data_IF_099689144777
#
_entry.id   IF_099689144777
#
_cell.length_a   1.000
_cell.length_b   1.000
_cell.length_c   1.000
_cell.angle_alpha   90.00
_cell.angle_beta   90.00
_cell.angle_gamma   90.00
#
_symmetry.space_group_name_H-M   'P 1'
#
loop_
_entity.id
_entity.type
_entity.pdbx_description
1 polymer ?
#
# COMPACT_ATOMS: atom_id res chain seq x y z
N UNK A 1 -7.03 -4.88 -0.67
CA UNK A 1 -7.35 -5.96 -2.16
C UNK A 1 -6.81 -5.41 -2.77
N UNK A 2 -5.93 -5.81 -4.03
CA UNK A 2 -5.90 -5.14 -5.33
C UNK A 2 -4.20 -5.07 -5.38
N UNK A 3 -3.23 -5.73 -4.33
CA UNK A 3 -1.57 -5.48 -4.41
C UNK A 3 -1.85 -7.06 -4.98
N UNK A 4 -0.81 -7.31 -6.30
CA UNK A 4 -0.09 -8.83 -6.01
C UNK A 4 0.68 -8.86 -5.44
N UNK A 5 1.03 -10.61 -5.07
CA UNK A 5 1.83 -11.03 -4.37
C UNK A 5 3.11 -9.83 -4.30
N UNK A 6 3.69 -9.98 -2.92
CA UNK A 6 4.74 -9.09 -2.52
C UNK A 6 4.45 -7.48 -2.61
N UNK A 7 3.07 -7.32 -2.53
CA UNK A 7 2.91 -5.88 -1.98
C UNK A 7 4.06 -4.70 -3.00
N UNK A 8 4.03 -3.77 -2.78
CA UNK A 8 4.58 -2.54 -3.92
C UNK A 8 5.60 -3.16 -4.27
N UNK A 9 6.59 -4.11 -4.14
CA UNK A 9 7.36 -4.94 -4.94
C UNK A 9 6.98 -5.76 -5.94
N UNK A 10 5.71 -6.12 -5.83
CA UNK A 10 5.21 -7.35 -7.02
C UNK A 10 4.50 -6.25 -7.94
N UNK A 11 3.93 -5.35 -7.21
CA UNK A 11 3.33 -4.27 -8.12
C UNK A 11 4.59 -3.09 -9.29
N UNK A 12 4.89 -2.51 -8.37
CA UNK A 12 6.26 -2.57 -9.45
C UNK A 12 7.32 -3.30 -10.04
N UNK A 13 6.75 -4.94 -9.94
CA UNK A 13 7.91 -5.27 -10.96
C UNK A 13 6.49 -5.49 -11.98
N UNK A 14 5.62 -6.36 -11.57
CA UNK A 14 4.36 -6.09 -12.45
C UNK A 14 4.16 -5.18 -13.69
N UNK A 15 4.03 -4.33 -13.07
CA UNK A 15 3.68 -2.59 -13.90
C UNK A 15 5.24 -2.42 -14.85
N UNK A 16 6.21 -3.11 -14.48
CA UNK A 16 7.38 -2.63 -15.67
C UNK A 16 7.22 -3.93 -16.59
N UNK A 17 7.24 -5.06 -16.17
CA UNK A 17 7.21 -6.12 -16.82
C UNK A 17 6.32 -5.72 -18.14
N UNK A 18 4.52 -5.51 -17.43
CA UNK A 18 3.46 -5.34 -18.70
C UNK A 18 4.18 -3.84 -19.84
N UNK A 19 4.92 -2.83 -18.65
CA UNK A 19 5.68 -1.58 -19.91
C UNK A 19 6.33 -2.30 -21.01
N UNK A 20 7.70 -2.99 -20.26
CA UNK A 20 8.58 -3.21 -21.24
C UNK A 20 7.90 -4.52 -22.42
N UNK A 21 6.79 -5.29 -22.35
CA UNK A 21 6.22 -6.08 -23.05
C UNK A 21 5.13 -5.60 -23.93
N UNK A 22 3.79 -4.86 -23.07
CA UNK A 22 2.89 -4.68 -24.00
C UNK A 22 2.75 -2.96 -23.76
N UNK A 23 3.44 -2.37 -23.32
CA UNK A 23 3.11 -0.44 -23.74
C UNK A 23 2.52 -0.72 -22.32
N UNK A 24 1.78 -1.30 -21.37
CA UNK A 24 0.74 -0.69 -20.34
C UNK A 24 1.12 -0.39 -19.01
N UNK A 25 0.66 -0.01 -18.48
CA UNK A 25 0.29 0.01 -16.74
C UNK A 25 -0.64 -0.90 -15.57
N UNK A 26 0.47 -1.47 -14.62
CA UNK A 26 -0.32 -2.29 -13.60
C UNK A 26 -0.61 -0.70 -12.46
N UNK A 27 -1.80 -0.77 -12.17
CA UNK A 27 -1.92 -0.07 -10.77
C UNK A 27 -3.35 -0.83 -9.62
N UNK A 28 -2.58 -0.91 -8.62
CA UNK A 28 -3.34 -2.15 -7.78
C UNK A 28 -4.88 -1.48 -7.60
N UNK A 29 -5.11 -0.36 -7.58
CA UNK A 29 -6.05 0.77 -7.36
C UNK A 29 -7.16 0.16 -8.77
N UNK A 30 -6.55 0.45 -9.73
CA UNK A 30 -7.25 0.41 -10.87
C UNK A 30 -8.08 -1.49 -10.96
N UNK A 31 -7.27 -2.12 -10.69
CA UNK A 31 -7.71 -3.54 -11.18
C UNK A 31 -8.51 -3.97 -9.66
N UNK A 32 -7.98 -3.20 -8.70
CA UNK A 32 -8.98 -3.35 -7.62
C UNK A 32 -10.58 -3.13 -7.79
N UNK A 33 -10.49 -1.33 -8.73
CA UNK A 33 -11.79 -1.16 -9.36
C UNK A 33 -12.75 -2.16 -10.58
N UNK A 34 -12.05 -2.77 -11.23
CA UNK A 34 -12.39 -4.07 -12.13
C UNK A 34 -12.82 -4.82 -11.84
N UNK A 35 -12.24 -5.39 -10.50
CA UNK A 35 -12.91 -6.49 -9.42
C UNK A 35 -14.27 -5.66 -8.95
N UNK A 36 -14.41 -4.74 -8.82
CA UNK A 36 -15.52 -3.90 -7.82
C UNK A 36 -16.51 -3.81 -8.47
N UNK A 37 -16.59 -3.38 -10.12
CA UNK A 37 -17.32 -3.41 -10.61
C UNK A 37 -17.74 -5.03 -11.37
N UNK A 38 -17.18 -6.54 -11.10
CA UNK A 38 -17.60 -7.44 -11.65
C UNK A 38 -18.64 -8.06 -10.39
N UNK A 39 -18.45 -7.23 -9.39
CA UNK A 39 -19.21 -7.47 -7.98
C UNK A 39 -20.60 -6.50 -8.12
N UNK A 40 -20.59 -5.87 -9.28
CA UNK A 40 -21.55 -4.70 -9.09
C UNK A 40 -22.18 -3.94 -7.56
N UNK A 41 -20.46 -3.14 -6.77
CA UNK A 41 -20.47 -2.50 -6.21
C UNK A 41 -21.09 -1.12 -6.76
N UNK A 42 -21.69 -0.36 -5.56
CA UNK A 42 -22.24 1.21 -5.77
C UNK A 42 -21.16 2.04 -6.39
N UNK A 43 -21.35 2.74 -6.70
CA UNK A 43 -20.38 4.31 -7.16
C UNK A 43 -19.84 4.61 -6.34
N UNK A 44 -19.73 4.74 -5.00
CA UNK A 44 -19.48 5.55 -3.85
C UNK A 44 -18.16 4.60 -3.74
N UNK A 45 -18.52 3.35 -3.40
CA UNK A 45 -17.72 1.89 -3.06
C UNK A 45 -16.20 1.66 -4.08
N UNK A 46 -16.78 2.01 -5.29
CA UNK A 46 -15.88 2.18 -6.28
C UNK A 46 -15.02 3.44 -6.65
N UNK A 47 -15.82 4.60 -6.34
CA UNK A 47 -14.83 5.62 -6.10
C UNK A 47 -13.63 5.69 -5.33
N UNK A 48 -14.19 5.34 -3.70
CA UNK A 48 -13.51 4.92 -2.78
C UNK A 48 -12.09 3.89 -3.16
N UNK A 49 -12.60 2.90 -3.38
CA UNK A 49 -11.29 1.72 -3.86
C UNK A 49 -10.56 2.34 -5.23
N UNK A 50 -10.78 3.32 -6.22
CA UNK A 50 -10.13 3.80 -7.10
C UNK A 50 -8.92 4.94 -6.10
N UNK A 51 -9.82 5.40 -5.54
CA UNK A 51 -9.22 7.01 -4.86
C UNK A 51 -8.59 7.28 -4.01
N UNK A 52 -8.48 5.77 -2.98
CA UNK A 52 -8.10 5.73 -2.22
C UNK A 52 -6.43 5.91 -1.64
N UNK A 53 -5.94 5.79 -2.61
CA UNK A 53 -4.14 6.44 -3.11
C UNK A 53 -4.15 7.40 -4.53
N UNK A 54 -3.09 7.37 -4.66
CA UNK A 54 -2.86 8.67 -5.87
C UNK A 54 -2.66 10.15 -5.22
N UNK A 55 -3.18 11.36 -6.10
CA UNK A 55 -3.39 12.58 -6.01
C UNK A 55 -4.90 12.70 -5.70
N UNK A 56 -5.79 12.20 -6.51
CA UNK A 56 -7.12 12.26 -7.09
C UNK A 56 -7.57 12.11 -5.75
N UNK A 57 -8.46 12.61 -5.14
CA UNK A 57 -9.58 12.68 -3.78
C UNK A 57 -10.81 11.86 -3.66
N UNK A 58 -11.21 11.00 -2.81
CA UNK A 58 -12.39 10.50 -2.84
C UNK A 58 -13.31 11.31 -2.83
N UNK A 59 -14.71 11.48 -3.39
CA UNK A 59 -15.78 12.20 -3.83
C UNK A 59 -16.55 12.37 -2.56
N UNK A 60 -16.74 10.99 -1.35
CA UNK A 60 -17.46 10.97 -0.60
C UNK A 60 -16.67 11.33 0.44
N UNK A 61 -17.45 11.93 2.22
CA UNK A 61 -16.31 12.16 2.89
C UNK A 61 -16.21 10.72 3.66
N UNK A 62 -16.95 9.61 3.59
CA UNK A 62 -16.73 8.34 3.94
C UNK A 62 -15.76 8.03 3.61
N UNK A 63 -15.19 8.15 1.66
CA UNK A 63 -14.24 7.33 1.13
C UNK A 63 -12.67 8.60 1.86
N UNK A 64 -12.99 9.53 1.88
CA UNK A 64 -11.83 10.44 2.54
C UNK A 64 -11.57 10.43 3.83
N UNK A 65 -12.35 9.86 4.56
CA UNK A 65 -12.35 9.38 6.04
C UNK A 65 -11.09 7.94 5.80
N UNK A 66 -11.32 6.91 5.14
CA UNK A 66 -11.17 5.33 4.86
C UNK A 66 -9.73 6.01 4.36
N UNK A 67 -9.28 6.87 3.41
CA UNK A 67 -7.84 7.22 2.96
C UNK A 67 -7.17 8.11 4.09
N UNK A 68 -7.88 8.52 5.06
CA UNK A 68 -6.90 9.31 6.12
C UNK A 68 -6.37 7.82 7.05
N UNK A 69 -7.36 7.10 7.43
CA UNK A 69 -7.37 5.99 8.51
C UNK A 69 -6.48 4.93 7.93
N UNK A 70 -6.62 4.78 7.02
CA UNK A 70 -5.56 3.24 6.07
C UNK A 70 -4.03 3.78 6.41
N UNK A 71 -3.70 5.56 6.47
CA UNK A 71 -2.06 5.40 6.91
C UNK A 71 -2.60 5.47 8.56
N UNK A 72 -3.03 6.11 9.13
CA UNK A 72 -3.25 6.11 10.95
C UNK A 72 -3.14 4.28 11.20
N UNK A 73 -3.88 3.63 10.62
CA UNK A 73 -3.75 1.92 11.03
C UNK A 73 -2.19 0.92 10.73
N UNK A 74 -1.89 1.68 9.19
CA UNK A 74 -0.69 1.56 8.66
C UNK A 74 0.60 1.78 9.43
N UNK A 75 1.07 2.80 9.76
CA UNK A 75 1.80 3.72 10.47
C UNK A 75 2.09 2.99 12.22
N UNK A 76 1.14 2.29 12.65
CA UNK A 76 0.83 2.02 13.90
C UNK A 76 1.44 0.48 14.20
N UNK A 77 0.59 -0.28 12.74
CA UNK A 77 1.35 -1.52 12.48
C UNK A 77 2.51 -1.69 12.25
N UNK A 78 3.18 -1.34 11.50
CA UNK A 78 4.38 -1.22 10.86
C UNK A 78 5.12 -0.62 11.87
N UNK A 79 5.19 0.26 12.97
CA UNK A 79 6.56 0.73 13.86
C UNK A 79 6.12 -0.78 14.43
N UNK A 80 4.97 -1.09 15.15
CA UNK A 80 4.99 -1.92 15.73
C UNK A 80 5.56 -3.63 15.50
N UNK A 81 5.49 -3.72 14.58
CA UNK A 81 6.40 -5.18 13.19
C UNK A 81 7.57 -5.15 13.25
N UNK A 82 8.33 -3.61 12.58
CA UNK A 82 9.51 -3.06 12.85
C UNK A 82 10.21 -3.61 13.84
N UNK A 83 9.68 -2.73 15.43
CA UNK A 83 10.49 -2.98 16.31
C UNK A 83 10.38 -4.61 17.09
N UNK A 84 9.19 -5.00 16.72
CA UNK A 84 9.24 -6.44 17.25
C UNK A 84 10.09 -7.31 16.35
N UNK A 85 10.09 -6.72 15.46
CA UNK A 85 11.64 -7.65 14.48
C UNK A 85 12.86 -7.37 14.40
N UNK A 86 12.98 -6.41 14.60
CA UNK A 86 14.16 -5.75 15.14
C UNK A 86 15.21 -4.71 13.86
N UNK A 87 14.34 -4.62 13.42
CA UNK A 87 14.30 -4.06 11.60
C UNK A 87 15.08 -2.06 12.39
N UNK A 88 14.24 -1.78 13.48
CA UNK A 88 14.25 -0.30 13.92
C UNK A 88 14.24 -0.35 15.44
N UNK A 89 14.96 0.48 16.16
CA UNK A 89 15.23 0.84 17.48
C UNK A 89 14.11 2.19 17.79
N UNK A 90 13.06 1.73 19.12
CA UNK A 90 12.10 2.56 18.85
C UNK A 90 13.39 4.38 19.41
N UNK A 91 14.36 4.40 19.85
CA UNK A 91 15.10 5.81 19.92
C UNK A 91 15.22 6.06 18.53
N UNK A 92 15.76 5.70 17.09
CA UNK A 92 15.88 6.02 15.92
C UNK A 92 14.72 6.66 15.20
N UNK A 93 13.28 6.52 16.11
CA UNK A 93 11.74 7.25 15.49
C UNK A 93 12.20 8.75 15.93
N UNK A 94 11.28 9.55 14.35
CA UNK A 94 11.76 10.88 14.76
C UNK A 94 11.16 11.74 16.07
N UNK A 95 11.63 12.11 16.99
CA UNK A 95 11.63 12.21 18.32
C UNK A 95 10.37 13.63 18.53
N UNK A 96 10.16 14.46 17.56
CA UNK A 96 9.49 15.67 17.90
C UNK A 96 7.68 15.02 17.36
N UNK A 97 8.13 14.28 16.36
CA UNK A 97 6.63 13.91 15.87
C UNK A 97 6.43 12.90 16.70
N UNK A 98 6.99 11.72 17.33
CA UNK A 98 6.78 10.85 18.27
C UNK A 98 6.29 11.56 19.17
N UNK A 99 6.53 12.56 19.50
CA UNK A 99 6.43 13.03 20.82
C UNK A 99 4.67 14.20 20.98
N UNK A 100 5.04 14.62 19.97
CA UNK A 100 3.56 15.13 19.49
C UNK A 100 2.25 14.05 18.67
N UNK A 101 2.71 13.22 18.58
CA UNK A 101 1.21 11.87 18.41
C UNK A 101 0.89 11.43 19.54
N UNK A 102 2.23 10.74 19.97
CA UNK A 102 2.17 9.53 20.82
C UNK A 102 2.92 8.67 21.48
N UNK A 103 3.72 7.97 22.55
CA UNK A 103 4.91 7.08 22.32
C UNK A 103 4.26 5.56 21.96
N UNK A 104 3.17 5.39 22.57
CA UNK A 104 3.00 4.05 22.28
C UNK A 104 1.30 4.20 21.22
N UNK A 105 1.40 3.38 20.41
CA UNK A 105 0.51 2.63 19.46
C UNK A 105 -1.10 3.33 19.93
N UNK A 106 -1.71 2.91 21.10
CA UNK A 106 -2.89 3.76 21.17
C UNK A 106 -3.09 5.11 21.56
N UNK A 107 -2.09 5.86 21.88
CA UNK A 107 -1.80 7.19 22.46
C UNK A 107 -1.95 7.77 20.99
N UNK A 108 -1.05 7.75 20.21
CA UNK A 108 -1.10 8.12 18.63
C UNK A 108 -1.97 8.12 17.81
N UNK A 109 -3.34 6.53 17.75
CA UNK A 109 -4.48 6.46 17.22
C UNK A 109 -5.41 7.24 17.70
N UNK A 110 -5.14 7.84 19.32
CA UNK A 110 -5.89 8.50 20.28
C UNK A 110 -5.73 10.32 19.29
N UNK A 111 -4.83 10.85 19.49
CA UNK A 111 -4.85 12.17 19.20
C UNK A 111 -4.74 12.24 17.40
N UNK A 112 -4.23 11.23 16.89
CA UNK A 112 -4.80 11.37 15.33
C UNK A 112 -6.30 11.26 15.26
N UNK A 113 -7.32 10.46 15.85
CA UNK A 113 -8.51 10.57 15.57
C UNK A 113 -8.88 11.37 15.88
N UNK A 114 -8.77 12.01 17.06
CA UNK A 114 -9.21 13.16 17.98
C UNK A 114 -9.35 14.69 16.92
N UNK A 115 -7.70 14.58 16.16
CA UNK A 115 -7.17 15.64 15.70
C UNK A 115 -8.57 15.43 14.37
N UNK A 116 -8.34 14.64 13.37
CA UNK A 116 -9.21 14.41 12.65
C UNK A 116 -10.62 15.13 12.41
N UNK A 117 -11.17 14.49 14.15
CA UNK A 117 -12.69 14.85 14.43
C UNK A 117 -12.57 16.08 14.39
N UNK A 118 -12.12 16.75 15.05
CA UNK A 118 -12.10 18.38 15.35
C UNK A 118 -11.88 19.18 13.87
N UNK A 119 -10.79 18.86 13.41
CA UNK A 119 -10.29 19.46 12.11
C UNK A 119 -11.46 19.31 11.15
N UNK A 120 -12.24 18.17 11.20
CA UNK A 120 -13.17 18.22 10.23
C UNK A 120 -14.33 18.66 10.64
N UNK A 121 -14.72 18.80 11.83
CA UNK A 121 -16.15 19.14 11.99
C UNK A 121 -16.17 21.06 12.21
N UNK A 122 -14.87 21.56 12.45
CA UNK A 122 -14.56 23.09 12.15
C UNK A 122 -14.83 23.76 10.95
N UNK A 123 -14.07 22.58 9.65
CA UNK A 123 -13.88 22.94 8.20
C UNK A 123 -15.21 22.57 7.17
N UNK A 124 -15.88 21.71 7.55
CA UNK A 124 -16.85 20.85 7.09
C UNK A 124 -16.58 19.78 6.08
N UNK A 125 -15.22 19.41 5.92
CA UNK A 125 -14.80 18.69 4.99
C UNK A 125 -14.07 17.49 6.29
N UNK A 126 -13.07 16.51 5.33
CA UNK A 126 -12.16 15.66 6.05
C UNK A 126 -11.09 15.74 5.96
N UNK A 127 -10.38 16.73 7.09
CA UNK A 127 -8.60 16.94 7.15
C UNK A 127 -8.46 16.71 8.74
N UNK A 128 -7.22 16.17 9.03
CA UNK A 128 -6.31 16.98 9.80
C UNK A 128 -5.53 18.20 9.89
N UNK A 129 -5.57 18.75 11.12
CA UNK A 129 -4.38 19.89 11.47
C UNK A 129 -2.86 19.87 10.63
N UNK A 130 -2.74 21.27 10.07
CA UNK A 130 -1.29 20.67 9.29
C UNK A 130 -0.22 20.56 10.41
N UNK A 131 -0.57 20.94 11.81
CA UNK A 131 0.58 19.89 12.87
C UNK A 131 0.26 18.69 12.95
N UNK A 132 -0.46 17.96 13.50
CA UNK A 132 -1.16 16.69 13.11
C UNK A 132 -0.96 15.93 12.08
N UNK A 133 -1.41 16.16 11.07
CA UNK A 133 -1.25 15.64 9.66
C UNK A 133 0.20 15.54 9.04
N UNK A 134 0.93 16.40 9.49
CA UNK A 134 2.49 17.07 9.08
C UNK A 134 3.27 16.06 9.67
N UNK A 135 3.00 15.93 10.96
CA UNK A 135 4.11 14.98 12.00
C UNK A 135 3.31 13.36 11.32
N UNK A 136 2.13 12.92 11.07
CA UNK A 136 1.71 11.82 10.27
C UNK A 136 2.56 11.33 9.32
N UNK A 137 2.57 12.51 8.34
CA UNK A 137 3.12 12.61 7.29
C UNK A 137 4.81 12.07 7.15
N UNK A 138 5.31 13.04 8.19
CA UNK A 138 7.04 12.99 8.56
C UNK A 138 7.07 11.37 9.27
N UNK A 139 6.67 10.78 9.72
CA UNK A 139 6.48 9.92 10.71
C UNK A 139 6.61 8.64 9.18
N UNK A 140 5.22 8.36 8.42
CA UNK A 140 5.23 8.02 7.45
C UNK A 140 6.73 7.87 6.65
N UNK A 141 6.74 9.27 6.27
CA UNK A 141 8.18 9.15 5.18
C UNK A 141 9.39 8.57 5.84
N UNK A 142 9.83 8.77 7.47
CA UNK A 142 10.71 7.63 8.18
C UNK A 142 10.38 6.33 7.95
N UNK A 143 9.27 5.91 7.82
CA UNK A 143 8.78 4.35 8.28
C UNK A 143 9.06 3.69 6.19
N UNK A 144 8.95 4.65 5.83
CA UNK A 144 9.33 4.15 4.33
C UNK A 144 10.64 4.15 3.97
N UNK A 145 11.16 5.11 4.46
CA UNK A 145 12.52 4.96 3.77
C UNK A 145 13.66 3.97 4.74
N UNK A 146 12.91 3.89 6.05
CA UNK A 146 14.12 3.21 7.22
C UNK A 146 12.86 1.21 7.18
N UNK A 147 11.83 1.08 6.79
CA UNK A 147 11.58 -0.14 7.04
C UNK A 147 11.59 -0.38 5.27
N UNK A 148 10.75 0.01 4.47
CA UNK A 148 10.62 -0.68 3.19
C UNK A 148 11.56 -0.20 2.29
N UNK A 149 12.59 0.73 2.29
CA UNK A 149 13.32 1.06 1.65
C UNK A 149 14.85 0.50 1.93
N UNK A 150 14.94 0.05 3.60
CA UNK A 150 15.91 -0.44 4.37
C UNK A 150 16.77 -1.31 3.28
N UNK A 151 17.54 -1.65 3.76
CA UNK A 151 19.26 -2.44 3.30
C UNK A 151 18.63 -4.09 3.75
N UNK A 152 17.83 -4.47 4.71
CA UNK A 152 16.99 -5.72 4.86
C UNK A 152 15.78 -6.09 4.48
N UNK A 153 15.00 -5.21 3.87
CA UNK A 153 13.88 -5.67 2.73
C UNK A 153 15.12 -5.42 1.01
N UNK A 154 16.25 -5.71 0.76
CA UNK A 154 16.57 -5.05 -0.35
C UNK A 154 16.70 -6.62 -1.56
N UNK A 155 17.01 -7.67 -0.52
CA UNK A 155 17.10 -8.53 -0.95
C UNK A 155 16.40 -9.81 -1.23
N UNK A 156 15.08 -9.28 -0.26
CA UNK A 156 13.34 -10.08 -0.62
C UNK A 156 12.45 -9.24 -1.20
N UNK A 157 13.19 -8.07 -1.72
CA UNK A 157 12.56 -7.08 -2.72
C UNK A 157 13.01 -7.46 -4.20
N UNK A 158 13.94 -8.07 -4.27
CA UNK A 158 14.77 -8.41 -5.39
C UNK A 158 14.19 -10.05 -5.69
N UNK A 159 14.33 -10.68 -5.10
CA UNK A 159 13.67 -11.91 -4.56
C UNK A 159 12.23 -11.58 -5.31
N UNK A 160 11.79 -11.19 -4.53
CA UNK A 160 10.32 -10.87 -5.31
C UNK A 160 9.88 -10.46 -6.45
N UNK A 161 10.22 -9.18 -6.71
CA UNK A 161 10.89 -9.19 -8.05
C UNK A 161 11.33 -10.16 -8.99
N UNK A 162 11.71 -10.51 -9.13
CA UNK A 162 12.45 -11.83 -9.84
C UNK A 162 11.41 -12.96 -10.01
N UNK A 163 10.86 -13.15 -9.09
CA UNK A 163 9.80 -14.16 -8.52
C UNK A 163 8.11 -13.79 -9.58
N UNK A 164 8.03 -12.63 -10.23
CA UNK A 164 6.56 -12.24 -10.70
C UNK A 164 7.19 -11.75 -12.02
N UNK A 165 8.64 -11.44 -12.37
CA UNK A 165 9.06 -11.50 -13.72
C UNK A 165 9.56 -12.92 -14.23
N UNK A 166 9.99 -13.88 -13.44
CA UNK A 166 9.72 -15.29 -13.96
C UNK A 166 8.33 -15.73 -14.01
N UNK A 167 7.76 -15.53 -13.32
CA UNK A 167 6.07 -15.77 -13.31
C UNK A 167 5.14 -15.44 -15.06
N UNK A 168 5.78 -13.42 -14.95
CA UNK A 168 5.07 -13.42 -16.14
C UNK A 168 5.95 -13.91 -17.65
N UNK A 169 7.09 -13.61 -17.76
CA UNK A 169 7.93 -14.24 -18.89
C UNK A 169 7.65 -15.57 -19.38
N UNK A 170 7.09 -16.58 -18.39
CA UNK A 170 6.66 -18.15 -18.90
C UNK A 170 4.92 -17.53 -19.31
N UNK A 171 4.31 -17.05 -19.07
CA UNK A 171 3.18 -16.75 -19.04
C UNK A 171 3.05 -16.35 -20.91
N UNK A 172 3.98 -15.00 -20.75
CA UNK A 172 3.84 -14.62 -22.07
C UNK A 172 4.60 -15.16 -23.47
N UNK A 173 5.75 -16.37 -22.81
CA UNK A 173 5.78 -17.31 -24.04
C UNK A 173 4.98 -18.25 -23.73
N UNK A 174 4.13 -18.52 -22.84
CA UNK A 174 2.76 -19.55 -22.94
C UNK A 174 1.57 -19.26 -24.77
N UNK A 175 2.00 -17.71 -24.95
CA UNK A 175 1.01 -16.97 -25.59
C UNK A 175 0.03 -16.13 -25.14
N UNK A 176 -0.27 -16.30 -23.41
CA UNK A 176 -1.81 -15.80 -22.69
C UNK A 176 -1.31 -13.82 -22.96
N UNK A 177 -2.42 -13.64 -23.10
CA UNK A 177 -3.01 -12.10 -23.37
C UNK A 177 -2.80 -11.18 -21.92
N UNK A 178 -2.07 -9.92 -22.42
CA UNK A 178 -2.19 -9.12 -21.17
C UNK A 178 -3.22 -8.96 -19.78
N UNK A 179 -4.30 -8.69 -19.78
CA UNK A 179 -5.35 -8.89 -19.41
C UNK A 179 -5.02 -10.50 -18.21
N UNK A 180 -4.95 -11.47 -19.02
CA UNK A 180 -5.25 -12.51 -18.15
C UNK A 180 -3.66 -13.35 -17.36
N UNK A 181 -2.69 -12.27 -17.82
CA UNK A 181 -1.60 -12.44 -17.15
C UNK A 181 -1.83 -11.48 -16.18
N UNK A 182 -2.43 -10.25 -15.95
CA UNK A 182 -2.59 -9.27 -14.76
C UNK A 182 -3.55 -10.48 -13.64
N UNK A 183 -5.30 -10.62 -14.03
CA UNK A 183 -5.64 -11.05 -13.25
C UNK A 183 -4.91 -12.48 -12.52
N UNK A 184 -3.87 -13.31 -13.41
CA UNK A 184 -3.33 -14.22 -12.61
C UNK A 184 -2.45 -14.34 -11.61
N UNK A 185 -1.62 -13.39 -11.87
CA UNK A 185 -0.28 -12.63 -11.16
C UNK A 185 -0.53 -11.96 -9.98
N UNK A 186 -1.92 -11.35 -10.10
CA UNK A 186 -2.75 -10.54 -8.99
C UNK A 186 -3.49 -10.98 -7.96
N UNK A 187 -3.88 -12.24 -8.14
CA UNK A 187 -5.18 -13.51 -7.49
C UNK A 187 -4.08 -14.16 -6.99
N UNK A 188 -2.88 -14.30 -7.30
CA UNK A 188 -1.90 -15.20 -6.40
C UNK A 188 -1.50 -15.22 -4.73
N UNK A 189 -1.55 -15.66 -3.88
CA UNK A 189 -0.57 -15.36 -2.94
C UNK A 189 0.67 -15.20 -3.14
N UNK A 190 1.98 -14.43 -2.08
CA UNK A 190 3.41 -14.75 -2.06
C UNK A 190 3.55 -16.38 -2.19
N UNK A 191 2.83 -17.12 -1.29
CA UNK A 191 3.04 -18.61 -0.68
C UNK A 191 3.21 -19.40 -2.57
N UNK A 192 1.64 -18.81 -2.86
CA UNK A 192 1.59 -19.37 -4.38
C UNK A 192 2.41 -19.37 -5.34
N UNK A 193 2.49 -17.91 -5.39
CA UNK A 193 3.83 -17.49 -6.90
C UNK A 193 5.29 -18.24 -6.57
N UNK A 194 5.54 -18.05 -4.67
CA UNK A 194 6.63 -18.55 -4.96
C UNK A 194 6.98 -20.43 -5.40
N UNK A 195 5.51 -20.52 -4.92
CA UNK A 195 5.69 -22.42 -5.48
C UNK A 195 5.65 -22.71 -6.88
N UNK A 196 5.07 -21.74 -7.54
CA UNK A 196 4.48 -21.42 -9.13
C UNK A 196 6.18 -21.34 -9.51
N UNK A 197 6.98 -20.50 -9.44
CA UNK A 197 7.92 -20.29 -9.64
C UNK A 197 8.91 -21.53 -9.66
N UNK A 198 8.96 -21.96 -8.27
CA UNK A 198 9.94 -23.27 -8.18
C UNK A 198 9.50 -24.44 -9.09
N UNK A 199 8.00 -24.77 -9.98
CA UNK A 199 7.51 -25.67 -10.73
C UNK A 199 8.17 -25.26 -11.65
N UNK A 200 8.39 -23.91 -12.22
CA UNK A 200 8.94 -23.66 -13.49
C UNK A 200 10.44 -24.33 -14.05
N UNK A 201 10.97 -25.02 -12.88
CA UNK A 201 12.39 -24.64 -13.19
C UNK A 201 13.77 -23.85 -13.26
#
# INVERSE_FOLDING_TARGET
MGHPPFGHAGEDALDRALQDHFGRRFRHNEHSLEIAESLNLTAEVRDGILTHTGEQEPATLEGKIVRIVDRVAYINHDIDDAVRFGILDPPDLPHDDVALLGERGSDRIDTLVHDLVESSQRTGDIVQSPEIGGAMLALRSFMFERVYLGPHARLEQERARAAIRRIFEHLVAGGDEPEQIVDFIAGMTDRFALTYVAELG
#
